data_IF_118286443261
#
_entry.id   IF_118286443261
#
_cell.length_a   1.000
_cell.length_b   1.000
_cell.length_c   1.000
_cell.angle_alpha   90.00
_cell.angle_beta   90.00
_cell.angle_gamma   90.00
#
_symmetry.space_group_name_H-M   'P 1'
#
loop_
_entity.id
_entity.type
_entity.pdbx_description
1 polymer ?
#
# COMPACT_ATOMS: atom_id res chain seq x y z
N UNK A 1 16.13 3.76 23.88
CA UNK A 1 16.66 2.77 23.53
C UNK A 1 16.69 2.02 22.18
N UNK A 2 16.84 2.52 21.12
CA UNK A 2 16.17 1.57 19.74
C UNK A 2 16.62 0.02 20.17
N UNK A 3 15.68 -0.75 19.92
CA UNK A 3 15.99 -2.21 19.40
C UNK A 3 16.56 -2.40 18.77
N UNK A 4 17.80 -3.00 18.49
CA UNK A 4 18.44 -3.72 17.63
C UNK A 4 17.85 -4.91 16.79
N UNK A 5 17.03 -4.57 15.51
CA UNK A 5 16.61 -5.33 14.49
C UNK A 5 18.00 -6.73 14.55
N UNK A 6 17.32 -7.47 15.22
CA UNK A 6 18.65 -8.97 14.95
C UNK A 6 17.82 -9.71 13.46
N UNK A 7 18.71 -9.76 12.71
CA UNK A 7 18.44 -10.04 11.52
C UNK A 7 18.59 -11.50 11.64
N UNK A 8 17.75 -12.57 11.24
CA UNK A 8 18.00 -14.38 10.96
C UNK A 8 19.41 -14.12 9.97
N UNK A 9 20.33 -14.66 9.96
CA UNK A 9 21.74 -15.19 9.51
C UNK A 9 21.46 -15.23 8.30
N UNK A 10 20.21 -16.58 7.93
CA UNK A 10 19.97 -16.38 6.48
C UNK A 10 18.48 -15.71 5.79
N UNK A 11 18.07 -14.68 6.70
CA UNK A 11 17.31 -13.40 6.06
C UNK A 11 17.49 -12.59 4.66
N UNK A 12 16.94 -12.68 3.64
CA UNK A 12 15.28 -13.55 3.32
C UNK A 12 16.41 -14.97 3.00
N UNK A 13 15.32 -16.15 3.26
CA UNK A 13 15.71 -17.27 3.12
C UNK A 13 15.83 -17.34 1.20
N UNK A 14 16.92 -18.43 0.59
CA UNK A 14 16.81 -18.55 -0.47
C UNK A 14 15.24 -19.50 -0.79
N UNK A 15 14.89 -19.79 -0.15
CA UNK A 15 13.06 -20.39 -0.69
C UNK A 15 12.59 -19.15 -0.67
N UNK A 16 12.59 -17.90 0.27
CA UNK A 16 11.65 -16.40 0.01
C UNK A 16 11.96 -15.70 -0.99
N UNK A 17 13.16 -15.59 -1.36
CA UNK A 17 14.02 -14.63 -2.45
C UNK A 17 13.19 -15.98 -3.79
N UNK A 18 13.38 -16.92 -4.22
CA UNK A 18 13.14 -17.92 -5.13
C UNK A 18 11.43 -17.72 -5.64
N UNK A 19 10.63 -17.53 -4.42
CA UNK A 19 9.28 -17.47 -4.41
C UNK A 19 8.97 -15.76 -4.88
N UNK A 20 9.40 -15.19 -4.53
CA UNK A 20 9.32 -13.68 -4.85
C UNK A 20 9.60 -13.25 -6.17
N UNK A 21 10.57 -14.30 -6.94
CA UNK A 21 11.02 -14.05 -8.32
C UNK A 21 9.77 -14.64 -9.35
N UNK A 22 9.79 -15.71 -8.33
CA UNK A 22 8.35 -16.61 -9.42
C UNK A 22 7.48 -15.10 -9.35
N UNK A 23 6.82 -14.95 -8.00
CA UNK A 23 5.80 -14.23 -8.46
C UNK A 23 6.03 -12.77 -9.02
N UNK A 24 7.10 -12.24 -9.05
CA UNK A 24 7.39 -11.03 -9.79
C UNK A 24 6.73 -11.44 -11.14
N UNK A 25 6.60 -12.05 -11.53
CA UNK A 25 6.53 -12.34 -13.26
C UNK A 25 6.98 -11.51 -14.26
N UNK A 26 8.06 -11.03 -14.30
CA UNK A 26 9.08 -9.99 -14.71
C UNK A 26 8.48 -8.27 -14.11
N UNK A 27 7.73 -8.26 -13.73
CA UNK A 27 7.35 -7.17 -13.41
C UNK A 27 7.74 -6.71 -11.86
N UNK A 28 8.96 -5.73 -11.65
CA UNK A 28 10.34 -5.32 -11.15
C UNK A 28 9.14 -4.76 -9.79
N UNK A 29 8.02 -3.64 -10.04
CA UNK A 29 7.33 -3.06 -9.25
C UNK A 29 6.95 -4.28 -8.01
N UNK A 30 6.54 -5.17 -8.45
CA UNK A 30 6.27 -6.17 -7.25
C UNK A 30 7.38 -6.58 -6.39
N UNK A 31 8.70 -6.69 -6.57
CA UNK A 31 10.02 -7.02 -5.51
C UNK A 31 10.42 -5.64 -4.78
N UNK A 32 10.18 -4.58 -5.80
CA UNK A 32 10.46 -2.90 -5.32
C UNK A 32 9.03 -2.47 -4.07
N UNK A 33 7.67 -2.73 -4.18
CA UNK A 33 6.62 -3.02 -3.27
C UNK A 33 6.89 -3.49 -2.08
N UNK A 34 7.31 -4.75 -2.53
CA UNK A 34 7.56 -5.83 -1.53
C UNK A 34 8.94 -4.87 -0.75
N UNK A 35 9.78 -4.75 -1.00
CA UNK A 35 11.20 -4.29 -0.33
C UNK A 35 10.41 -3.06 0.20
N UNK A 36 9.54 -2.03 0.01
CA UNK A 36 9.42 -0.65 -0.18
C UNK A 36 8.49 -1.20 1.21
N UNK A 37 7.60 -2.37 1.65
CA UNK A 37 6.74 -2.08 2.41
C UNK A 37 7.42 -3.36 3.59
N UNK A 38 8.48 -4.02 3.35
CA UNK A 38 9.22 -4.34 4.69
C UNK A 38 10.15 -3.07 5.11
N UNK A 39 10.57 -1.96 4.63
CA UNK A 39 10.86 -1.57 5.21
C UNK A 39 10.34 -0.40 6.20
N UNK A 40 9.46 -0.95 6.45
CA UNK A 40 9.01 0.35 7.36
C UNK A 40 9.11 0.34 8.84
N UNK A 41 9.49 1.53 9.43
CA UNK A 41 10.60 1.60 10.54
C UNK A 41 9.89 1.28 11.79
N UNK A 42 8.05 0.81 11.42
CA UNK A 42 7.99 0.90 12.72
C UNK A 42 7.70 -0.82 12.96
N UNK A 43 8.35 -1.33 12.31
CA UNK A 43 7.76 -2.83 12.07
C UNK A 43 9.37 -3.62 12.12
N UNK A 44 8.95 -4.82 12.54
CA UNK A 44 9.96 -5.62 12.53
C UNK A 44 9.75 -6.37 11.12
N UNK A 45 10.71 -5.85 9.91
CA UNK A 45 10.99 -6.62 8.49
C UNK A 45 10.84 -7.83 8.29
N UNK A 46 11.61 -8.88 8.73
CA UNK A 46 11.33 -10.32 8.69
C UNK A 46 10.11 -10.52 9.36
N UNK A 47 9.40 -9.88 9.95
CA UNK A 47 8.18 -10.35 10.73
C UNK A 47 7.41 -9.93 9.23
N UNK A 48 7.78 -8.91 9.02
CA UNK A 48 6.48 -8.07 7.85
C UNK A 48 6.58 -9.18 6.18
N UNK A 49 7.71 -9.61 6.52
CA UNK A 49 7.85 -10.55 5.10
C UNK A 49 7.35 -11.98 5.50
N UNK A 50 7.85 -12.22 6.49
CA UNK A 50 6.90 -13.74 6.78
C UNK A 50 5.21 -13.87 6.89
N UNK A 51 5.09 -12.50 7.31
CA UNK A 51 3.28 -12.31 7.19
C UNK A 51 2.72 -12.29 5.76
N UNK A 52 3.52 -11.61 4.78
CA UNK A 52 3.15 -11.28 3.23
C UNK A 52 3.43 -12.68 2.52
N UNK A 53 4.31 -13.47 2.80
CA UNK A 53 4.68 -14.64 1.95
C UNK A 53 3.62 -15.80 2.27
N UNK A 54 3.18 -15.83 3.65
CA UNK A 54 2.10 -16.46 4.24
C UNK A 54 0.84 -16.28 4.11
N UNK A 55 -0.02 -15.12 3.57
CA UNK A 55 -0.80 -14.29 3.23
C UNK A 55 -1.49 -14.28 2.05
N UNK A 56 -0.24 -14.30 1.11
CA UNK A 56 -0.36 -14.00 -0.25
C UNK A 56 -0.40 -15.03 -1.00
N UNK A 57 -1.90 -15.66 -2.05
CA UNK A 57 -2.15 -16.64 -2.15
C UNK A 57 -0.65 -17.70 -2.81
N UNK A 58 -0.42 -18.80 -2.73
CA UNK A 58 0.66 -19.29 -3.89
C UNK A 58 0.41 -19.19 -5.42
N UNK A 59 1.32 -19.21 -6.20
CA UNK A 59 1.62 -18.59 -7.56
C UNK A 59 0.16 -19.38 -8.32
N UNK A 60 -0.50 -18.89 -8.83
CA UNK A 60 -1.76 -19.59 -10.01
C UNK A 60 -1.05 -19.67 -11.38
N UNK A 61 -1.34 -20.87 -11.46
CA UNK A 61 0.15 -20.87 -12.80
C UNK A 61 -0.66 -20.07 -14.19
N UNK A 62 -0.28 -18.92 -14.62
CA UNK A 62 -0.55 -18.23 -15.63
C UNK A 62 -1.90 -18.64 -15.79
N UNK A 63 -2.79 -17.61 -15.50
CA UNK A 63 -4.13 -17.38 -16.22
C UNK A 63 -3.57 -15.91 -17.13
N UNK A 64 -3.84 -16.11 -18.41
CA UNK A 64 -3.52 -14.97 -19.55
C UNK A 64 -4.46 -14.06 -19.41
N UNK A 65 -5.71 -13.93 -18.55
CA UNK A 65 -6.39 -13.60 -19.00
C UNK A 65 -6.20 -12.21 -17.59
N UNK A 66 -5.65 -12.55 -16.48
CA UNK A 66 -4.92 -11.52 -15.31
C UNK A 66 -3.91 -11.72 -15.19
N UNK A 67 -2.77 -10.99 -16.34
CA UNK A 67 -1.58 -10.43 -16.25
C UNK A 67 -1.26 -9.80 -15.14
N UNK A 68 -2.02 -9.23 -13.98
CA UNK A 68 -1.79 -8.55 -13.19
C UNK A 68 -1.99 -9.05 -11.91
N UNK A 69 -2.47 -10.38 -11.79
CA UNK A 69 -2.89 -11.01 -10.55
C UNK A 69 -2.35 -11.13 -9.51
N UNK A 70 -0.56 -11.25 -9.57
CA UNK A 70 0.11 -11.46 -8.34
C UNK A 70 0.52 -10.36 -7.86
N UNK A 71 0.29 -8.65 -8.74
CA UNK A 71 0.87 -7.94 -8.11
C UNK A 71 -0.57 -6.98 -7.86
N UNK A 72 -1.66 -7.34 -7.97
CA UNK A 72 -2.99 -6.97 -7.95
C UNK A 72 -3.44 -7.65 -6.30
N UNK A 73 -2.94 -8.93 -6.01
CA UNK A 73 -2.88 -9.49 -5.04
C UNK A 73 -2.03 -9.04 -4.14
N UNK A 74 -0.80 -8.34 -4.40
CA UNK A 74 0.40 -7.78 -3.54
C UNK A 74 -0.35 -6.32 -3.23
N UNK A 75 -1.08 -5.57 -3.87
CA UNK A 75 -1.94 -4.41 -3.66
C UNK A 75 -3.41 -4.52 -2.63
N UNK A 76 -3.39 -5.30 -2.85
CA UNK A 76 -4.59 -5.69 -1.88
C UNK A 76 -4.81 -5.85 -0.52
N UNK A 77 -3.15 -6.85 -0.56
CA UNK A 77 -2.57 -7.30 0.71
C UNK A 77 -2.07 -5.84 1.35
N UNK A 78 -2.05 -5.26 1.10
CA UNK A 78 -1.25 -3.54 1.64
C UNK A 78 -2.32 -3.21 1.56
N UNK A 79 -3.15 -2.97 0.88
CA UNK A 79 -4.62 -1.65 1.38
C UNK A 79 -5.02 -2.39 2.44
N UNK A 80 -5.24 -3.37 2.56
CA UNK A 80 -6.19 -4.22 3.84
C UNK A 80 -4.82 -4.34 4.50
N UNK A 81 -3.85 -4.27 4.73
CA UNK A 81 -3.07 -4.27 6.27
C UNK A 81 -2.95 -3.45 7.32
N UNK A 82 -3.41 -3.52 8.76
CA UNK A 82 -3.71 -3.20 9.71
C UNK A 82 -2.31 -3.69 10.78
N UNK A 83 -2.25 -2.75 11.10
CA UNK A 83 -0.69 -3.15 12.00
C UNK A 83 -0.83 -3.10 13.38
N UNK A 84 -1.98 -2.90 13.94
CA UNK A 84 -2.54 -3.06 15.37
C UNK A 84 -4.24 -3.47 16.10
N UNK A 85 -5.16 -2.55 15.31
CA UNK A 85 -6.11 -2.30 15.70
C UNK A 85 -7.12 -2.68 14.42
N UNK A 86 -8.04 -3.86 14.68
CA UNK A 86 -9.15 -4.11 14.05
C UNK A 86 -10.27 -3.05 14.15
N UNK A 87 -10.39 -1.67 14.03
CA UNK A 87 -11.49 -0.72 14.39
C UNK A 87 -12.07 -1.18 13.33
N UNK A 88 -13.53 -1.52 13.40
CA UNK A 88 -14.73 -1.75 12.53
C UNK A 88 -14.67 -0.35 11.52
N UNK A 89 -14.95 -0.70 10.01
CA UNK A 89 -14.43 0.49 9.22
C UNK A 89 -13.27 1.19 9.08
N UNK A 90 -12.78 1.09 9.19
CA UNK A 90 -11.11 1.48 9.19
C UNK A 90 -10.62 1.22 7.60
N UNK A 91 -11.39 -0.08 7.43
CA UNK A 91 -11.12 -0.34 5.25
C UNK A 91 -12.11 0.68 5.14
N UNK A 92 -13.49 0.97 5.14
CA UNK A 92 -14.09 2.01 4.64
C UNK A 92 -13.52 3.36 4.82
N UNK A 93 -13.18 3.57 5.54
CA UNK A 93 -12.52 4.71 5.70
C UNK A 93 -11.46 5.09 4.63
N UNK A 94 -10.69 3.79 4.67
CA UNK A 94 -9.02 3.87 4.08
C UNK A 94 -9.80 4.08 2.53
N UNK A 95 -11.06 3.42 2.20
CA UNK A 95 -11.19 3.27 0.77
C UNK A 95 -12.11 4.71 0.23
N UNK A 96 -12.74 5.36 1.61
CA UNK A 96 -12.91 6.75 1.30
C UNK A 96 -11.59 7.90 0.46
N UNK A 97 -10.59 7.67 1.36
CA UNK A 97 -9.57 8.02 1.46
C UNK A 97 -9.11 7.99 -0.02
N UNK A 98 -8.74 6.87 -0.49
CA UNK A 98 -8.27 6.53 -2.16
C UNK A 98 -9.21 6.80 -2.96
N UNK A 99 -10.04 6.76 -2.16
CA UNK A 99 -10.97 7.35 -3.38
C UNK A 99 -11.37 8.94 -3.72
N UNK A 100 -10.88 9.65 -2.78
CA UNK A 100 -10.55 11.21 -2.86
C UNK A 100 -9.33 11.57 -3.77
N UNK A 101 -7.73 10.54 -3.17
CA UNK A 101 -7.10 10.42 -3.99
C UNK A 101 -6.52 10.33 -5.02
N UNK A 102 -7.70 9.52 -5.94
CA UNK A 102 -7.63 9.03 -6.67
C UNK A 102 -8.35 9.87 -8.00
N UNK A 103 -10.11 9.93 -7.29
CA UNK A 103 -10.84 10.23 -8.10
C UNK A 103 -11.64 11.89 -8.26
N UNK A 104 -11.45 12.51 -6.93
CA UNK A 104 -11.72 13.48 -6.29
C UNK A 104 -11.22 14.98 -7.35
N UNK A 105 -10.09 14.69 -8.29
CA UNK A 105 -9.51 15.82 -9.35
C UNK A 105 -9.13 17.12 -8.85
N UNK A 106 -8.56 16.11 -7.22
CA UNK A 106 -8.03 17.53 -6.52
C UNK A 106 -6.23 17.16 -5.84
N UNK A 107 -5.52 18.20 -5.98
CA UNK A 107 -4.43 18.11 -5.22
C UNK A 107 -4.29 17.96 -4.00
N UNK A 108 -4.25 17.13 -2.88
CA UNK A 108 -3.79 17.04 -1.49
C UNK A 108 -2.46 17.42 -1.30
N UNK A 109 -2.20 18.48 -0.66
CA UNK A 109 -0.63 19.09 -0.28
C UNK A 109 -0.54 17.97 1.24
N UNK A 110 -1.30 18.16 1.57
CA UNK A 110 -1.08 17.58 2.95
C UNK A 110 -2.41 16.73 3.50
N UNK A 111 -2.28 15.88 4.80
CA UNK A 111 -2.77 14.99 5.48
C UNK A 111 -4.26 15.27 5.68
N UNK A 112 -4.19 16.53 6.44
CA UNK A 112 -4.77 17.37 7.11
C UNK A 112 -6.06 17.69 6.14
N UNK A 113 -5.66 18.41 4.30
CA UNK A 113 -6.49 19.40 3.30
C UNK A 113 -6.98 17.78 3.45
N UNK A 114 -6.63 16.20 3.46
CA UNK A 114 -7.44 15.21 3.24
C UNK A 114 -8.70 15.13 4.34
N UNK A 115 -8.64 15.06 5.45
CA UNK A 115 -9.65 14.84 6.64
C UNK A 115 -10.36 15.84 6.50
N UNK A 116 -10.05 17.41 5.79
CA UNK A 116 -11.09 18.72 6.05
C UNK A 116 -11.96 18.01 4.86
N UNK A 117 -11.36 17.85 3.46
CA UNK A 117 -12.04 17.55 2.43
C UNK A 117 -13.06 16.25 2.51
N UNK A 118 -13.16 15.10 3.40
CA UNK A 118 -13.72 13.76 4.18
C UNK A 118 -14.40 14.24 5.42
N UNK A 119 -14.41 15.53 5.82
CA UNK A 119 -15.00 15.99 7.05
C UNK A 119 -14.27 14.77 8.09
N UNK A 120 -13.39 14.52 8.01
CA UNK A 120 -13.15 13.51 9.33
C UNK A 120 -12.37 13.89 10.47
N UNK A 121 -12.31 13.74 11.50
CA UNK A 121 -11.41 14.41 12.63
C UNK A 121 -10.05 14.05 12.34
N UNK A 122 -9.45 15.37 12.58
CA UNK A 122 -7.91 15.69 12.67
C UNK A 122 -6.67 14.73 13.01
N UNK A 123 -5.63 14.11 12.41
CA UNK A 123 -4.59 12.95 12.05
C UNK A 123 -5.44 11.56 11.88
N UNK A 124 -6.75 11.63 11.02
CA UNK A 124 -7.73 10.51 10.91
C UNK A 124 -7.01 9.85 9.63
N UNK A 125 -6.30 11.19 8.16
CA UNK A 125 -5.45 10.70 6.89
C UNK A 125 -4.45 9.14 7.93
N UNK A 126 -3.71 10.45 8.26
CA UNK A 126 -1.89 9.62 8.81
C UNK A 126 -2.46 8.74 9.54
N UNK A 127 -3.16 7.77 10.57
CA UNK A 127 -3.13 7.16 10.96
C UNK A 127 -3.61 6.24 9.91
N UNK A 128 -4.71 6.50 8.99
CA UNK A 128 -5.37 5.12 7.86
C UNK A 128 -4.47 5.41 7.01
N UNK A 129 -3.12 6.05 6.50
CA UNK A 129 -2.55 5.86 5.62
C UNK A 129 -0.97 5.56 6.13
N UNK A 130 -0.55 5.34 7.22
CA UNK A 130 0.79 5.49 7.74
C UNK A 130 1.31 3.95 7.43
N UNK A 131 0.77 3.23 7.22
CA UNK A 131 0.77 1.42 6.76
C UNK A 131 1.16 1.10 5.12
N UNK A 132 0.79 2.54 4.69
CA UNK A 132 0.58 2.51 3.36
C UNK A 132 1.74 3.48 2.39
N UNK A 133 2.92 3.69 3.18
CA UNK A 133 4.15 4.41 2.54
C UNK A 133 5.47 3.48 1.37
N UNK A 134 4.84 2.15 0.99
CA UNK A 134 4.91 1.61 0.12
C UNK A 134 4.08 1.51 -0.91
N UNK A 135 3.02 2.28 -1.07
CA UNK A 135 2.31 2.49 -2.16
C UNK A 135 1.72 3.98 -2.46
N UNK A 136 1.67 4.70 -1.20
CA UNK A 136 1.80 6.40 -0.95
C UNK A 136 2.74 7.07 -0.85
N UNK A 137 2.96 7.79 -1.62
CA UNK A 137 3.96 8.92 -0.97
C UNK A 137 3.16 10.27 -0.38
N UNK A 138 3.79 10.49 1.15
CA UNK A 138 3.03 11.78 2.09
C UNK A 138 4.07 12.79 2.03
N UNK A 139 4.18 13.63 1.32
CA UNK A 139 4.74 15.19 1.23
C UNK A 139 4.78 14.93 3.14
N UNK A 140 6.21 15.26 3.49
CA UNK A 140 6.64 15.58 4.73
C UNK A 140 6.43 16.95 4.93
N UNK A 141 6.31 17.69 5.83
CA UNK A 141 5.81 19.49 6.29
C UNK A 141 7.19 19.91 6.62
N UNK A 142 8.20 19.51 6.24
CA UNK A 142 9.83 19.86 6.19
C UNK A 142 9.64 20.78 4.81
N UNK A 143 9.87 22.03 4.96
CA UNK A 143 10.07 23.17 3.69
C UNK A 143 11.54 23.08 2.75
N UNK A 144 11.60 21.70 2.24
CA UNK A 144 12.36 21.63 1.43
C UNK A 144 11.92 22.44 0.07
N UNK A 145 12.75 23.65 -0.16
CA UNK A 145 12.19 24.33 -1.77
C UNK A 145 12.04 23.80 -3.20
N UNK A 146 12.17 22.66 -3.02
CA UNK A 146 11.30 21.39 -3.94
C UNK A 146 9.50 22.36 -4.03
N UNK A 147 9.04 22.37 -5.00
CA UNK A 147 7.93 22.93 -4.89
C UNK A 147 7.03 22.02 -4.36
N UNK A 148 5.36 23.16 -4.47
CA UNK A 148 4.16 21.77 -3.92
C UNK A 148 3.74 20.42 -4.29
N UNK A 149 5.07 19.81 -3.25
CA UNK A 149 4.66 18.36 -2.96
C UNK A 149 2.94 17.85 -3.21
N UNK A 150 2.43 16.93 -3.53
CA UNK A 150 1.29 16.29 -2.96
C UNK A 150 1.36 15.42 -2.63
N UNK A 151 0.12 14.54 -1.87
CA UNK A 151 -0.18 12.92 -1.46
C UNK A 151 -0.02 11.99 -3.32
N UNK A 152 0.42 11.29 -3.05
CA UNK A 152 0.65 10.83 -4.77
C UNK A 152 0.84 9.06 -4.67
N UNK A 153 0.44 8.71 -5.96
CA UNK A 153 0.81 7.33 -5.73
C UNK A 153 2.10 6.54 -6.48
N UNK A 154 2.95 5.53 -5.73
CA UNK A 154 4.01 5.98 -5.90
C UNK A 154 4.05 5.12 -7.32
N UNK A 155 3.25 4.59 -7.68
CA UNK A 155 3.08 3.54 -9.27
C UNK A 155 1.96 3.91 -9.81
N UNK A 156 2.29 4.20 -11.52
CA UNK A 156 1.24 4.29 -12.09
C UNK A 156 0.35 3.06 -12.29
N UNK A 157 1.06 1.42 -11.90
CA UNK A 157 0.14 0.15 -11.35
C UNK A 157 -0.79 0.89 -10.67
N UNK A 158 -0.49 1.21 -9.62
CA UNK A 158 -1.61 1.21 -8.60
C UNK A 158 -2.92 2.02 -8.88
N UNK A 159 -2.36 3.16 -9.61
CA UNK A 159 -3.84 3.71 -10.22
C UNK A 159 -4.59 3.10 -10.92
N UNK A 160 -3.83 2.62 -11.78
CA UNK A 160 -4.21 1.41 -12.49
C UNK A 160 -5.31 0.19 -12.54
N UNK A 161 -5.25 -0.36 -11.36
CA UNK A 161 -5.55 -1.01 -10.16
C UNK A 161 -7.09 -0.55 -9.77
N UNK A 162 -6.53 0.67 -8.83
CA UNK A 162 -7.58 1.27 -8.31
C UNK A 162 -9.04 1.58 -8.69
N UNK A 163 -8.72 2.03 -10.42
CA UNK A 163 -9.76 2.76 -11.35
C UNK A 163 -10.19 1.48 -11.71
N UNK A 164 -9.72 -0.24 -11.67
CA UNK A 164 -10.40 -1.38 -12.34
C UNK A 164 -11.36 -1.58 -11.06
N UNK A 165 -12.62 -2.18 -11.32
CA UNK A 165 -13.39 -2.72 -10.11
C UNK A 165 -12.90 -4.29 -10.41
N UNK A 166 -12.39 -4.90 -11.67
CA UNK A 166 -12.05 -6.19 -12.03
C UNK A 166 -10.76 -6.80 -11.29
N UNK A 167 -9.99 -5.19 -10.83
CA UNK A 167 -8.58 -5.52 -10.28
C UNK A 167 -8.63 -5.52 -9.14
N UNK A 168 -9.49 -4.35 -8.64
CA UNK A 168 -9.46 -4.08 -7.50
C UNK A 168 -10.48 -4.07 -6.12
N UNK A 169 -11.67 -4.73 -6.73
CA UNK A 169 -12.65 -5.63 -6.02
C UNK A 169 -13.74 -4.50 -5.06
N UNK A 170 -13.25 -4.96 -3.87
CA UNK A 170 -13.72 -4.20 -2.61
C UNK A 170 -13.53 -2.75 -2.32
N UNK A 171 -12.13 -2.46 -2.86
CA UNK A 171 -11.00 -1.26 -2.72
C UNK A 171 -12.07 -0.10 -4.14
N UNK A 172 -12.71 -1.26 -5.16
CA UNK A 172 -12.84 0.23 -6.14
C UNK A 172 -14.13 0.59 -5.82
N UNK A 173 -14.34 1.80 -5.48
CA UNK A 173 -15.48 2.88 -4.96
C UNK A 173 -15.92 3.57 -6.14
N UNK A 174 -17.52 3.18 -6.63
CA UNK A 174 -18.12 3.61 -7.58
C UNK A 174 -18.00 5.01 -7.45
N UNK A 175 -18.55 5.68 -8.61
CA UNK A 175 -18.57 7.24 -8.95
C UNK A 175 -19.54 7.95 -7.82
N UNK A 176 -20.03 7.13 -6.91
CA UNK A 176 -21.07 7.91 -5.98
C UNK A 176 -20.65 8.74 -4.61
N UNK A 177 -20.07 9.81 -4.68
CA UNK A 177 -19.66 10.10 -3.15
C UNK A 177 -21.09 11.10 -3.28
N UNK A 178 -21.52 10.98 -2.16
CA UNK A 178 -22.34 11.35 -1.56
C UNK A 178 -21.73 11.86 -0.31
#
# INVERSE_FOLDING_TARGET
>A
MAELISWPEDWPSQKTVDFLVVKAQNLFTYVATVIAFTGNPARNPAELLDWLVSTIPVPNSADYKAPFADLDALYTFIFHYQADEILPGVIDLRKRLLHAIVLSGKDYCTLEELDEYLVLPPGSSDSLLSNLHSLIDVPSSSNDGSGRRKVWLKNKSIWDFLVSKERSGDLHQGGHIK
#
